data_IF_812005330734
#
_entry.id   IF_812005330734
#
_cell.length_a   1.000
_cell.length_b   1.000
_cell.length_c   1.000
_cell.angle_alpha   90.00
_cell.angle_beta   90.00
_cell.angle_gamma   90.00
#
_symmetry.space_group_name_H-M   'P 1'
#
loop_
_entity.id
_entity.type
_entity.pdbx_description
1 polymer ?
#
# COMPACT_ATOMS: atom_id res chain seq x y z
N UNK A 1 20.16 10.45 -12.41
CA UNK A 1 19.07 10.58 -14.16
C UNK A 1 17.51 10.87 -13.10
N UNK A 2 17.54 11.83 -13.94
CA UNK A 2 16.02 12.19 -13.36
C UNK A 2 14.90 11.24 -12.94
N UNK A 3 14.16 11.65 -11.81
CA UNK A 3 13.35 10.75 -10.78
C UNK A 3 14.03 9.47 -10.17
N UNK A 4 15.70 9.20 -10.26
CA UNK A 4 16.24 8.09 -9.58
C UNK A 4 17.17 9.01 -8.28
N UNK A 5 17.67 9.91 -8.99
CA UNK A 5 18.65 10.34 -8.03
C UNK A 5 18.06 11.43 -6.90
N UNK A 6 17.02 12.18 -7.50
CA UNK A 6 16.23 13.03 -6.86
C UNK A 6 15.48 12.29 -5.76
N UNK A 7 14.97 10.94 -5.68
CA UNK A 7 14.41 10.09 -4.78
C UNK A 7 15.84 9.81 -3.79
N UNK A 8 17.07 9.82 -3.55
CA UNK A 8 18.05 9.36 -3.06
C UNK A 8 18.96 10.18 -2.77
N UNK A 9 18.62 11.49 -2.15
CA UNK A 9 18.67 12.76 -1.61
C UNK A 9 19.02 12.33 0.25
N UNK A 10 20.41 11.81 0.13
CA UNK A 10 20.49 11.66 1.84
C UNK A 10 20.64 12.88 2.72
N UNK A 11 21.13 13.86 2.05
CA UNK A 11 20.68 15.56 2.90
C UNK A 11 19.19 15.80 3.54
N UNK A 12 18.54 15.38 2.05
CA UNK A 12 16.94 15.23 2.66
C UNK A 12 16.19 14.59 3.97
N UNK A 13 16.62 13.25 3.85
CA UNK A 13 16.43 12.29 4.24
C UNK A 13 16.85 12.57 5.90
N UNK A 14 18.18 12.87 5.85
CA UNK A 14 18.45 13.14 7.31
C UNK A 14 17.72 15.01 7.88
N UNK A 15 17.74 15.92 6.82
CA UNK A 15 16.46 16.82 7.35
C UNK A 15 14.96 16.40 7.86
N UNK A 16 14.57 15.71 7.10
CA UNK A 16 13.20 15.14 7.31
C UNK A 16 13.53 14.45 8.67
N UNK A 17 14.28 13.15 9.15
CA UNK A 17 14.22 12.86 10.29
C UNK A 17 14.61 13.35 11.52
N UNK A 18 15.57 14.46 11.05
CA UNK A 18 15.72 15.63 12.38
C UNK A 18 14.06 16.57 12.97
N UNK A 19 13.59 16.63 11.39
CA UNK A 19 11.88 17.45 11.61
C UNK A 19 11.15 16.38 12.59
N UNK A 20 11.03 15.05 12.17
CA UNK A 20 10.07 14.19 12.87
C UNK A 20 10.84 13.92 14.08
N UNK A 21 12.04 13.44 14.77
CA UNK A 21 12.57 13.79 16.12
C UNK A 21 12.03 15.33 16.83
N UNK A 22 12.23 16.51 15.88
CA UNK A 22 11.13 17.61 16.47
C UNK A 22 9.94 17.74 16.93
N UNK A 23 9.33 16.83 16.07
CA UNK A 23 7.63 16.84 15.82
C UNK A 23 7.08 15.79 17.34
N UNK A 24 8.44 14.41 17.72
CA UNK A 24 7.72 13.80 18.66
C UNK A 24 7.60 14.56 19.71
N UNK A 25 6.36 13.74 20.42
CA UNK A 25 6.12 14.37 22.23
C UNK A 25 6.71 13.67 22.81
N UNK A 26 7.44 14.67 23.76
CA UNK A 26 8.10 13.84 25.12
C UNK A 26 7.33 12.83 26.02
N UNK A 27 7.96 11.43 26.03
CA UNK A 27 7.22 10.39 26.34
C UNK A 27 6.26 9.32 25.57
N UNK A 28 6.13 10.15 24.65
CA UNK A 28 4.99 9.43 23.70
C UNK A 28 5.41 8.57 22.49
N UNK A 29 5.09 7.00 22.66
CA UNK A 29 5.20 6.35 21.71
C UNK A 29 4.38 6.04 20.72
N UNK A 30 5.05 6.04 19.23
CA UNK A 30 4.73 6.20 18.25
C UNK A 30 4.79 4.53 17.50
N UNK A 31 3.50 4.17 17.24
CA UNK A 31 3.47 2.36 16.13
C UNK A 31 3.06 2.94 14.94
N UNK A 32 3.93 2.76 13.93
CA UNK A 32 3.33 3.00 12.39
C UNK A 32 3.64 1.71 12.07
N UNK A 33 2.36 1.06 11.12
CA UNK A 33 2.19 0.32 10.11
C UNK A 33 2.67 0.59 8.71
N UNK A 34 3.42 -0.05 8.31
CA UNK A 34 3.44 0.48 6.78
C UNK A 34 2.61 -1.05 6.33
N UNK A 35 2.16 -1.33 4.75
CA UNK A 35 1.69 -2.32 4.22
C UNK A 35 2.23 -3.10 3.25
N UNK A 36 2.72 -2.10 3.10
CA UNK A 36 3.83 -2.12 1.32
C UNK A 36 5.03 -2.92 1.35
N UNK A 37 5.17 -4.13 0.86
CA UNK A 37 6.70 -4.61 0.84
C UNK A 37 7.50 -4.13 0.02
N UNK A 38 6.87 -2.58 -0.71
CA UNK A 38 8.22 -2.41 -1.45
C UNK A 38 8.66 -1.24 -0.40
N UNK A 39 7.56 -0.61 0.57
CA UNK A 39 8.25 0.07 1.34
C UNK A 39 8.98 -0.07 2.23
N UNK A 40 8.62 -1.74 3.10
CA UNK A 40 9.74 -2.81 3.64
C UNK A 40 11.06 -2.54 3.00
N UNK A 41 10.68 -3.31 1.63
CA UNK A 41 12.63 -2.95 1.33
C UNK A 41 12.98 -2.14 1.43
N UNK A 42 12.34 -1.23 1.16
CA UNK A 42 13.08 0.48 0.96
C UNK A 42 13.50 0.72 2.45
N UNK A 43 12.77 0.60 3.69
CA UNK A 43 13.24 0.62 5.13
C UNK A 43 14.48 0.27 5.17
N UNK A 44 14.40 -1.03 5.05
CA UNK A 44 16.03 -1.96 5.15
C UNK A 44 16.74 -1.57 3.98
N UNK A 45 16.70 -1.50 3.03
CA UNK A 45 17.37 -1.00 2.19
C UNK A 45 18.60 -0.15 2.26
N UNK A 46 17.94 0.78 3.29
CA UNK A 46 18.24 2.55 3.54
C UNK A 46 18.79 2.62 4.65
N UNK A 47 18.40 1.64 5.66
CA UNK A 47 18.77 1.55 7.33
C UNK A 47 17.60 3.09 8.03
N UNK A 48 16.28 2.86 7.61
CA UNK A 48 15.65 4.35 7.91
C UNK A 48 15.25 3.99 9.00
N UNK A 49 15.42 2.81 10.04
CA UNK A 49 15.09 2.94 11.37
C UNK A 49 16.04 3.64 11.96
N UNK A 50 17.36 3.43 11.69
CA UNK A 50 18.08 4.00 12.47
C UNK A 50 18.45 5.69 12.52
N UNK A 51 18.03 6.36 11.11
CA UNK A 51 17.35 7.64 11.58
C UNK A 51 16.81 8.23 12.54
N UNK A 52 15.75 7.53 12.54
CA UNK A 52 14.21 7.69 13.73
C UNK A 52 14.79 7.69 15.12
N UNK A 53 13.74 8.93 15.36
CA UNK A 53 13.95 8.57 17.25
C UNK A 53 13.52 7.35 17.84
N UNK A 54 13.76 6.86 18.84
CA UNK A 54 13.51 5.81 19.77
C UNK A 54 11.92 5.82 20.25
N UNK A 55 11.13 6.66 20.22
CA UNK A 55 9.93 6.59 20.35
C UNK A 55 9.14 6.08 19.04
N UNK A 56 9.71 6.11 17.57
CA UNK A 56 8.88 5.18 16.95
C UNK A 56 9.75 3.88 16.33
N UNK A 57 8.54 3.39 16.40
CA UNK A 57 8.49 1.81 16.30
C UNK A 57 7.84 1.55 14.54
N UNK A 58 8.65 1.37 13.61
CA UNK A 58 7.84 0.94 12.73
C UNK A 58 7.38 -0.22 12.97
N UNK A 59 6.19 -1.28 12.32
CA UNK A 59 5.66 -2.32 12.37
C UNK A 59 5.05 -3.13 10.86
N UNK A 60 6.09 -4.35 10.62
CA UNK A 60 5.78 -4.62 8.88
C UNK A 60 4.26 -5.12 8.98
N UNK A 61 3.24 -4.68 8.46
CA UNK A 61 2.28 -5.24 7.58
C UNK A 61 2.16 -6.65 6.92
N UNK A 62 0.82 -7.18 7.03
CA UNK A 62 0.67 -7.87 5.80
C UNK A 62 1.27 -8.16 4.33
N UNK A 63 1.72 -7.16 3.82
CA UNK A 63 1.95 -6.63 2.62
C UNK A 63 0.84 -5.99 1.64
N UNK A 64 1.41 -5.52 0.82
CA UNK A 64 0.36 -4.99 -0.32
C UNK A 64 -0.13 -5.90 -1.29
N UNK A 65 -0.95 -6.07 -1.90
CA UNK A 65 -1.64 -7.00 -3.22
C UNK A 65 -1.14 -7.09 -4.10
N UNK A 66 -0.86 -6.01 -4.41
CA UNK A 66 0.25 -5.25 -5.85
C UNK A 66 1.72 -5.50 -5.61
N UNK A 67 2.17 -5.67 -4.90
CA UNK A 67 3.42 -5.79 -4.60
C UNK A 67 3.32 -7.20 -4.42
N UNK A 68 2.54 -8.58 -4.33
CA UNK A 68 2.70 -9.83 -3.21
C UNK A 68 2.10 -10.81 -4.19
N UNK A 69 0.85 -10.20 -4.54
CA UNK A 69 -0.23 -10.90 -5.66
C UNK A 69 0.11 -11.98 -6.40
N UNK A 70 0.27 -13.11 -6.83
CA UNK A 70 0.39 -14.01 -8.40
C UNK A 70 -0.10 -13.28 -9.35
N UNK A 71 0.49 -13.18 -10.42
CA UNK A 71 0.01 -12.97 -12.15
C UNK A 71 -1.64 -14.09 -12.08
N UNK A 72 -1.52 -15.01 -12.07
CA UNK A 72 -2.87 -16.13 -11.86
C UNK A 72 -4.16 -15.68 -10.87
N UNK A 73 -3.61 -15.15 -9.72
CA UNK A 73 -4.56 -14.99 -8.77
C UNK A 73 -5.38 -13.45 -9.30
N UNK A 74 -4.46 -12.77 -10.11
CA UNK A 74 -5.24 -11.77 -10.58
C UNK A 74 -5.95 -12.18 -11.40
N UNK A 75 -5.68 -13.01 -12.72
CA UNK A 75 -6.82 -13.92 -13.46
C UNK A 75 -7.89 -14.44 -12.87
N UNK A 76 -7.47 -15.30 -12.18
CA UNK A 76 -8.44 -15.70 -11.28
C UNK A 76 -10.06 -14.86 -10.74
N UNK A 77 -9.14 -13.66 -10.09
CA UNK A 77 -10.06 -12.82 -9.63
C UNK A 77 -11.05 -12.11 -10.47
N UNK A 78 -10.16 -11.93 -12.01
CA UNK A 78 -10.83 -11.08 -12.93
C UNK A 78 -11.72 -12.50 -13.57
N UNK A 79 -11.62 -13.43 -13.91
CA UNK A 79 -12.93 -14.77 -14.44
C UNK A 79 -13.87 -14.35 -13.34
N UNK A 80 -13.70 -14.55 -11.96
CA UNK A 80 -14.69 -14.53 -11.12
C UNK A 80 -15.75 -13.38 -11.49
N UNK A 81 -14.95 -11.80 -11.40
CA UNK A 81 -15.41 -10.53 -11.54
C UNK A 81 -16.73 -10.31 -12.74
N UNK A 82 -16.24 -11.56 -13.69
CA UNK A 82 -17.16 -11.42 -15.36
C UNK A 82 -18.00 -12.44 -14.82
N UNK A 83 -18.52 -13.02 -13.76
CA UNK A 83 -19.67 -13.61 -13.79
C UNK A 83 -20.70 -12.55 -13.13
N UNK A 84 -22.21 -13.09 -13.89
CA UNK A 84 -23.12 -12.17 -13.95
C UNK A 84 -23.55 -11.26 -12.46
N UNK A 85 -23.41 -12.32 -11.59
CA UNK A 85 -23.94 -12.09 -10.31
C UNK A 85 -23.15 -11.68 -9.29
N UNK A 86 -21.73 -11.62 -9.62
CA UNK A 86 -20.48 -10.90 -8.99
C UNK A 86 -20.17 -9.92 -9.01
N UNK A 87 -20.47 -9.13 -7.84
CA UNK A 87 -19.40 -7.19 -7.69
C UNK A 87 -18.40 -7.61 -6.97
N UNK A 88 -17.14 -7.34 -7.78
CA UNK A 88 -15.66 -7.48 -7.82
C UNK A 88 -15.46 -5.89 -6.78
N UNK A 89 -14.87 -5.58 -5.86
CA UNK A 89 -14.58 -4.58 -5.05
C UNK A 89 -13.26 -4.51 -4.84
N UNK A 90 -12.31 -3.68 -4.86
CA UNK A 90 -11.04 -3.33 -4.95
C UNK A 90 -10.33 -1.87 -4.87
N UNK A 91 -9.03 -1.60 -4.16
CA UNK A 91 -8.94 -0.71 -4.04
C UNK A 91 -7.89 -0.21 -5.29
N UNK A 92 -8.08 1.18 -5.93
CA UNK A 92 -7.49 1.85 -7.35
C UNK A 92 -6.37 1.01 -7.66
N UNK A 93 -5.24 0.98 -7.14
CA UNK A 93 -4.26 0.54 -7.43
C UNK A 93 -3.64 -0.77 -7.82
N UNK A 94 -4.87 -1.99 -7.08
CA UNK A 94 -5.05 -3.38 -8.10
C UNK A 94 -6.07 -3.37 -8.93
N UNK A 95 -6.49 -2.39 -9.64
CA UNK A 95 -7.27 -2.08 -10.55
C UNK A 95 -6.44 -2.17 -11.96
N UNK A 96 -5.26 -1.84 -11.72
CA UNK A 96 -4.11 -1.79 -12.82
C UNK A 96 -3.05 -2.78 -12.95
N UNK A 97 -3.05 -3.74 -11.96
CA UNK A 97 -2.14 -5.03 -11.86
C UNK A 97 -2.40 -6.04 -13.15
N UNK A 98 -1.46 -5.91 -13.88
CA UNK A 98 -1.60 -6.40 -14.55
C UNK A 98 -1.78 -8.12 -14.81
N UNK A 99 -2.87 -9.21 -15.54
CA UNK A 99 -2.29 -10.23 -15.55
C UNK A 99 -2.67 -10.62 -17.36
N UNK A 100 -2.44 -11.83 -17.06
CA UNK A 100 -2.41 -12.86 -18.09
C UNK A 100 -3.05 -11.89 -19.60
N UNK A 101 -4.43 -11.56 -19.33
CA UNK A 101 -5.05 -11.04 -20.17
C UNK A 101 -5.43 -9.66 -20.62
N UNK A 102 -4.97 -8.62 -19.35
CA UNK A 102 -5.29 -7.71 -19.34
C UNK A 102 -5.33 -7.41 -17.89
N UNK A 103 -5.77 -6.19 -17.53
CA UNK A 103 -6.04 -5.96 -15.73
C UNK A 103 -7.58 -5.63 -15.80
N UNK A 104 -7.71 -5.00 -14.22
CA UNK A 104 -9.36 -5.07 -13.66
C UNK A 104 -10.01 -3.97 -14.61
N UNK A 105 -9.23 -2.76 -15.07
CA UNK A 105 -9.36 -1.76 -15.67
C UNK A 105 -10.38 -2.40 -17.24
N UNK A 106 -9.33 -2.87 -17.74
CA UNK A 106 -9.89 -3.46 -19.38
C UNK A 106 -11.01 -4.55 -18.96
N UNK A 107 -11.06 -5.36 -17.85
CA UNK A 107 -11.70 -6.02 -17.25
C UNK A 107 -13.08 -5.76 -17.47
N UNK A 108 -13.19 -4.23 -16.78
CA UNK A 108 -14.33 -3.25 -16.39
C UNK A 108 -14.55 -2.84 -17.85
N UNK A 109 -13.75 -2.13 -18.81
CA UNK A 109 -14.42 -1.84 -19.91
C UNK A 109 -15.12 -2.83 -20.83
N UNK A 110 -15.06 -4.60 -20.44
CA UNK A 110 -15.31 -5.25 -21.37
C UNK A 110 -17.18 -5.20 -20.35
N UNK A 111 -17.24 -4.88 -19.15
CA UNK A 111 -18.47 -5.04 -18.72
C UNK A 111 -18.80 -6.29 -17.54
N UNK A 112 -17.62 -5.78 -16.76
CA UNK A 112 -17.67 -6.46 -15.66
C UNK A 112 -17.82 -5.14 -14.37
N UNK A 113 -18.63 -6.03 -13.14
CA UNK A 113 -19.03 -5.58 -12.45
C UNK A 113 -18.28 -5.34 -11.56
N UNK A 114 -16.72 -4.20 -11.56
CA UNK A 114 -15.90 -3.87 -10.69
C UNK A 114 -16.05 -2.70 -10.25
N UNK A 115 -15.37 -2.55 -8.86
CA UNK A 115 -15.96 -1.27 -8.15
C UNK A 115 -14.85 -1.09 -7.37
N UNK A 116 -14.41 0.01 -7.79
CA UNK A 116 -12.56 0.69 -6.74
C UNK A 116 -13.49 1.38 -5.90
N UNK A 117 -12.34 1.04 -4.45
CA UNK A 117 -12.61 1.56 -3.55
C UNK A 117 -11.45 2.60 -3.10
N UNK A 118 -11.63 3.67 -2.25
CA UNK A 118 -10.67 4.29 -1.32
C UNK A 118 -10.30 4.47 -0.03
N UNK A 119 -11.39 3.56 0.83
CA UNK A 119 -11.45 3.10 1.63
C UNK A 119 -13.52 2.21 1.66
N UNK A 120 -13.04 1.59 2.45
CA UNK A 120 -14.15 0.55 3.29
C UNK A 120 -14.70 0.92 4.95
N UNK A 121 -15.91 1.76 5.26
CA UNK A 121 -16.09 1.65 6.38
C UNK A 121 -17.21 0.69 6.71
N UNK A 122 -17.05 -0.53 7.67
CA UNK A 122 -17.78 -1.68 8.07
C UNK A 122 -18.86 -1.03 8.63
N UNK A 123 -20.07 -1.10 8.76
CA UNK A 123 -21.11 -0.34 9.67
C UNK A 123 -20.77 -0.74 10.82
N UNK A 124 -20.48 -0.02 12.17
CA UNK A 124 -20.35 -0.18 13.48
C UNK A 124 -21.40 -0.53 13.56
N UNK A 125 -22.50 -1.77 14.22
CA UNK A 125 -23.60 -1.84 14.93
C UNK A 125 -23.09 -2.18 16.21
N UNK A 126 -23.27 -1.13 16.82
CA UNK A 126 -23.36 -0.36 18.51
C UNK A 126 -24.38 -1.12 18.70
N UNK A 127 -24.47 -2.45 19.25
CA UNK A 127 -25.63 -3.18 19.76
C UNK A 127 -25.00 -2.58 21.07
N UNK A 128 -25.67 -1.80 22.04
CA UNK A 128 -25.87 -1.44 22.85
C UNK A 128 -27.16 -2.21 24.07
#
# INVERSE_FOLDING_TARGET
>A
MRFVDEFRDADKAHALAARIAALCEPGRQYKLMEVCGGHTHTIYKHGLEDYLPESITLVHGPGCPVCVIPMGRVDDAIHLASQPDVIMTSFGDMMRVPGSNGAFFDANARGTNTVSYTHLTLPTILLV
#
